data_IF_536304849385
#
_entry.id   IF_536304849385
#
_cell.length_a   1.000
_cell.length_b   1.000
_cell.length_c   1.000
_cell.angle_alpha   90.00
_cell.angle_beta   90.00
_cell.angle_gamma   90.00
#
_symmetry.space_group_name_H-M   'P 1'
#
loop_
_entity.id
_entity.type
_entity.pdbx_description
1 polymer ?
#
# COMPACT_ATOMS: atom_id res chain seq x y z
N UNK A 1 17.08 -3.62 7.16
CA UNK A 1 16.25 -3.64 6.47
C UNK A 1 15.35 -1.97 5.53
N UNK A 2 15.89 -2.04 4.14
CA UNK A 2 15.85 -1.09 3.08
C UNK A 2 14.79 -1.31 3.19
N UNK A 3 13.49 -0.47 3.50
CA UNK A 3 12.33 -0.47 2.99
C UNK A 3 12.32 0.14 1.73
N UNK A 4 11.87 0.41 0.28
CA UNK A 4 12.06 0.68 -1.05
C UNK A 4 11.33 1.90 -0.85
N UNK A 5 11.74 3.08 -0.81
CA UNK A 5 10.93 4.23 -0.41
C UNK A 5 9.83 4.97 -1.49
N UNK A 6 10.04 4.71 -2.64
CA UNK A 6 9.08 5.04 -4.08
C UNK A 6 8.15 4.41 -3.92
N UNK A 7 8.27 2.86 -3.27
CA UNK A 7 7.09 1.66 -2.95
C UNK A 7 6.35 2.32 -1.46
N UNK A 8 7.10 3.11 -0.73
CA UNK A 8 6.36 3.32 0.50
C UNK A 8 5.32 4.51 0.25
N UNK A 9 5.92 5.45 -0.18
CA UNK A 9 5.09 6.66 -1.00
C UNK A 9 3.64 6.31 -1.66
N UNK A 10 4.11 5.34 -3.38
CA UNK A 10 2.93 4.41 -3.43
C UNK A 10 1.96 3.97 -2.53
N UNK A 11 2.17 2.98 -1.55
CA UNK A 11 1.45 2.65 -0.57
C UNK A 11 0.69 3.44 0.41
N UNK A 12 1.87 4.49 0.58
CA UNK A 12 0.79 5.86 1.64
C UNK A 12 -0.15 6.40 0.76
N UNK A 13 0.43 6.52 -0.76
CA UNK A 13 -1.36 7.09 -1.37
C UNK A 13 -2.85 6.26 -1.81
N UNK A 14 -1.91 5.02 -2.28
CA UNK A 14 -2.77 3.88 -2.35
C UNK A 14 -4.11 3.86 -1.00
N UNK A 15 -3.04 3.96 0.01
CA UNK A 15 -3.86 4.16 1.63
C UNK A 15 -5.16 4.98 1.58
N UNK A 16 -4.65 6.45 1.09
CA UNK A 16 -5.20 7.54 1.33
C UNK A 16 -6.44 7.40 -0.27
N UNK A 17 -5.48 6.76 -1.05
CA UNK A 17 -7.11 6.66 -2.22
C UNK A 17 -8.04 5.93 -1.44
N UNK A 18 -7.67 4.63 -1.40
CA UNK A 18 -8.39 3.58 -0.67
C UNK A 18 -9.50 4.30 0.66
N UNK A 19 -9.27 4.99 1.10
CA UNK A 19 -9.77 5.55 2.35
C UNK A 19 -10.88 6.89 1.51
N UNK A 20 -10.88 7.49 0.63
CA UNK A 20 -11.43 8.07 -0.45
C UNK A 20 -12.38 7.34 -1.13
N UNK A 21 -12.04 6.34 -1.83
CA UNK A 21 -13.11 5.39 -2.55
C UNK A 21 -14.23 4.57 -1.41
N UNK A 22 -13.68 4.44 -0.38
CA UNK A 22 -14.83 3.76 0.27
C UNK A 22 -15.95 4.62 1.25
N UNK A 23 -15.18 6.22 1.11
CA UNK A 23 -16.41 7.67 1.24
C UNK A 23 -17.14 7.64 -0.06
N UNK A 24 -17.03 7.39 -0.84
CA UNK A 24 -17.75 7.66 -2.29
C UNK A 24 -18.39 6.49 -2.25
N UNK A 25 -18.17 4.90 -1.42
CA UNK A 25 -18.94 3.75 -2.31
C UNK A 25 -19.28 3.34 -1.40
N UNK A 26 -20.45 3.06 -0.13
CA UNK A 26 -20.83 2.85 0.62
C UNK A 26 -20.03 1.34 1.59
N UNK A 27 -19.14 1.93 2.65
CA UNK A 27 -18.78 1.29 3.88
C UNK A 27 -17.42 1.00 4.54
N UNK A 28 -17.58 1.28 5.41
CA UNK A 28 -16.05 1.16 6.25
C UNK A 28 -15.32 2.82 6.25
N UNK A 29 -15.88 3.74 6.66
CA UNK A 29 -14.92 4.61 7.42
C UNK A 29 -14.55 4.62 8.80
N UNK A 30 -13.93 3.55 8.86
CA UNK A 30 -13.57 3.40 10.32
C UNK A 30 -11.99 4.39 10.47
N UNK A 31 -12.47 5.46 11.01
CA UNK A 31 -11.26 6.41 11.58
C UNK A 31 -10.24 5.96 12.12
N UNK A 32 -9.39 6.12 10.89
CA UNK A 32 -7.50 6.03 11.12
C UNK A 32 -7.33 7.55 12.06
N UNK A 33 -6.84 7.04 13.08
CA UNK A 33 -6.18 8.22 14.46
C UNK A 33 -5.36 9.04 13.66
N UNK A 34 -5.42 10.15 12.41
CA UNK A 34 -4.94 10.81 11.99
C UNK A 34 -4.68 11.86 13.29
N UNK A 35 -3.48 11.94 13.61
CA UNK A 35 -2.48 12.48 13.93
C UNK A 35 -2.51 13.06 15.34
N UNK A 36 -2.20 13.13 16.40
CA UNK A 36 -1.42 13.92 17.50
C UNK A 36 0.11 14.07 17.14
N UNK A 37 0.45 14.91 16.72
CA UNK A 37 1.09 16.28 16.73
C UNK A 37 0.63 17.61 16.32
N UNK A 38 0.18 18.45 17.15
CA UNK A 38 0.61 20.16 16.31
C UNK A 38 1.56 20.36 15.50
N UNK A 39 1.91 19.66 14.20
CA UNK A 39 2.62 20.74 13.12
C UNK A 39 1.90 21.43 12.21
N UNK A 40 1.84 22.83 12.71
CA UNK A 40 1.65 23.81 11.84
C UNK A 40 0.90 23.67 10.77
N UNK A 41 -0.21 24.64 10.31
CA UNK A 41 -0.71 24.53 9.24
C UNK A 41 -0.30 25.42 8.18
N UNK A 42 0.84 25.01 7.56
CA UNK A 42 1.12 25.16 6.14
C UNK A 42 0.28 24.42 5.24
N UNK A 43 -0.73 24.87 4.67
CA UNK A 43 -1.61 24.66 3.36
C UNK A 43 -1.26 23.09 2.58
N UNK A 44 -2.39 22.89 3.40
CA UNK A 44 -3.34 21.43 2.29
C UNK A 44 -2.90 21.69 0.92
N UNK A 45 -1.81 21.70 0.64
CA UNK A 45 -1.40 21.24 -0.84
C UNK A 45 -1.92 19.65 -0.93
N UNK A 46 -2.91 19.17 -1.11
CA UNK A 46 -3.77 18.16 -1.56
C UNK A 46 -3.26 17.61 -2.79
N UNK A 47 -2.18 17.58 -3.28
CA UNK A 47 -1.42 16.59 -4.06
C UNK A 47 -2.64 15.48 -4.64
N UNK A 48 -2.73 16.01 -5.85
CA UNK A 48 -3.58 15.40 -6.66
C UNK A 48 -3.27 13.82 -6.05
N UNK A 49 -3.84 13.03 -5.94
CA UNK A 49 -3.70 11.47 -5.82
C UNK A 49 -4.01 11.10 -7.30
N UNK A 50 -2.97 10.49 -7.93
CA UNK A 50 -3.03 9.97 -9.40
C UNK A 50 -3.45 8.80 -8.91
N UNK A 51 -5.08 9.27 -9.39
CA UNK A 51 -5.83 7.97 -9.61
C UNK A 51 -5.91 6.72 -10.19
N UNK A 52 -4.59 6.99 -11.13
CA UNK A 52 -4.16 5.57 -12.18
C UNK A 52 -2.98 5.05 -11.90
N UNK A 53 -2.33 5.67 -10.95
CA UNK A 53 -1.48 5.53 -9.93
C UNK A 53 -1.69 4.43 -8.87
N UNK A 54 -2.99 5.31 -8.03
CA UNK A 54 -3.33 4.24 -7.23
C UNK A 54 -4.46 3.28 -7.48
N UNK A 55 -4.50 2.89 -8.31
CA UNK A 55 -5.58 2.12 -9.00
C UNK A 55 -4.63 1.06 -9.58
N UNK A 56 -3.67 1.53 -9.94
CA UNK A 56 -1.93 0.33 -10.59
C UNK A 56 -1.57 -0.29 -9.27
N UNK A 57 -1.58 0.39 -8.30
CA UNK A 57 -0.72 0.30 -7.29
C UNK A 57 -1.97 -0.60 -6.73
N UNK A 58 -2.94 -0.56 -6.57
CA UNK A 58 -4.54 -1.53 -6.01
C UNK A 58 -4.06 -2.42 -6.38
N UNK A 59 -4.12 -2.89 -7.51
CA UNK A 59 -3.74 -4.21 -8.79
C UNK A 59 -2.79 -4.69 -8.15
N UNK A 60 -1.58 -4.04 -7.86
CA UNK A 60 -0.52 -4.66 -7.47
C UNK A 60 -0.39 -5.57 -6.41
N UNK A 61 -1.21 -5.00 -5.29
CA UNK A 61 -1.95 -4.91 -3.95
C UNK A 61 -2.51 -6.38 -4.05
N UNK A 62 -3.59 -6.09 -4.84
CA UNK A 62 -4.90 -7.38 -4.93
C UNK A 62 -4.21 -8.49 -5.42
N UNK A 63 -2.56 -8.42 -6.48
CA UNK A 63 -2.53 -10.07 -6.90
C UNK A 63 -1.38 -10.32 -6.14
N UNK A 64 -1.05 -9.79 -4.98
CA UNK A 64 -0.89 -10.63 -3.51
C UNK A 64 -1.57 -11.24 -2.76
N UNK A 65 -2.93 -11.20 -3.15
CA UNK A 65 -4.07 -11.69 -1.96
C UNK A 65 -4.23 -13.29 -2.34
N UNK A 66 -3.94 -13.15 -4.02
CA UNK A 66 -3.89 -14.97 -4.76
C UNK A 66 -2.27 -15.94 -4.01
N UNK A 67 -1.53 -15.52 -4.25
CA UNK A 67 -0.30 -15.98 -4.38
C UNK A 67 0.37 -15.85 -3.22
N UNK A 68 0.20 -14.87 -2.06
CA UNK A 68 1.14 -14.00 -0.78
C UNK A 68 0.04 -13.41 -0.30
N UNK A 69 -1.11 -14.46 0.69
CA UNK A 69 -1.85 -13.61 0.97
C UNK A 69 -1.43 -12.82 2.57
N UNK A 70 -0.44 -13.31 3.26
CA UNK A 70 0.18 -12.95 4.41
C UNK A 70 0.51 -11.38 4.10
N UNK A 71 1.28 -11.11 2.95
CA UNK A 71 1.43 -9.62 2.77
C UNK A 71 0.77 -8.84 2.48
N UNK A 72 -0.38 -9.32 1.57
CA UNK A 72 -1.75 -8.73 1.84
C UNK A 72 -2.09 -8.15 2.99
N UNK A 73 -2.18 -9.10 3.86
CA UNK A 73 -3.10 -8.90 5.17
C UNK A 73 -1.99 -7.71 5.69
N UNK A 74 -0.58 -7.90 5.67
CA UNK A 74 0.80 -7.00 6.44
C UNK A 74 0.07 -5.39 6.08
N UNK A 75 -0.02 -5.68 4.70
CA UNK A 75 -0.30 -4.10 4.48
C UNK A 75 -1.52 -3.48 4.88
N UNK A 76 -2.38 -4.68 4.38
CA UNK A 76 -3.65 -3.86 5.02
C UNK A 76 -4.00 -3.77 6.71
N UNK A 77 -3.43 -4.15 7.05
CA UNK A 77 -3.07 -4.14 8.68
C UNK A 77 -2.54 -2.51 9.01
N UNK A 78 -1.09 -2.33 8.50
CA UNK A 78 -0.46 -1.24 8.07
C UNK A 78 -1.21 0.07 7.58
N UNK A 79 -1.30 -0.42 6.83
CA UNK A 79 -1.86 0.52 5.96
C UNK A 79 -3.27 1.25 5.54
N UNK A 80 -3.97 0.21 5.74
CA UNK A 80 -5.63 0.50 5.62
C UNK A 80 -6.38 0.70 7.10
N UNK A 81 -5.71 -0.09 8.13
CA UNK A 81 -6.10 -0.35 9.34
C UNK A 81 -5.43 1.27 10.51
N UNK A 82 -4.38 1.11 9.68
CA UNK A 82 -3.57 2.08 10.30
C UNK A 82 -2.92 1.75 12.32
N UNK A 83 -2.90 0.45 12.11
CA UNK A 83 -2.74 0.05 13.36
C UNK A 83 -0.82 -0.52 13.05
N UNK A 84 0.13 0.04 14.37
CA UNK A 84 1.48 -0.64 14.27
C UNK A 84 2.26 -1.83 13.87
N UNK A 85 3.13 -1.75 13.31
CA UNK A 85 3.96 -3.24 13.68
C UNK A 85 3.84 -4.25 15.00
N UNK A 86 3.72 -3.50 16.01
CA UNK A 86 3.73 -4.16 17.51
C UNK A 86 2.13 -5.07 16.78
N UNK A 87 0.98 -3.95 17.10
CA UNK A 87 -0.24 -4.68 17.19
C UNK A 87 -0.76 -5.32 15.78
N UNK A 88 -0.30 -5.44 14.75
CA UNK A 88 -0.09 -6.05 13.38
C UNK A 88 0.62 -7.36 13.44
N UNK A 89 1.93 -7.63 14.55
CA UNK A 89 2.39 -8.63 14.75
C UNK A 89 1.87 -9.49 15.61
N UNK A 90 0.95 -9.19 16.76
CA UNK A 90 0.30 -9.52 17.37
C UNK A 90 -1.37 -10.43 16.79
N UNK A 91 -2.01 -9.07 16.20
CA UNK A 91 -3.34 -9.54 15.17
C UNK A 91 -2.79 -10.98 14.38
N UNK A 92 -1.48 -10.58 13.61
CA UNK A 92 -1.32 -11.91 12.83
C UNK A 92 -0.56 -13.44 13.69
N UNK A 93 -0.51 -12.89 15.20
CA UNK A 93 0.01 -13.98 15.85
C UNK A 93 1.90 -14.26 15.50
N UNK A 94 2.81 -13.34 14.96
CA UNK A 94 3.42 -13.16 14.77
C UNK A 94 5.02 -12.64 15.05
N UNK A 95 6.35 -12.71 14.67
CA UNK A 95 7.41 -11.73 15.74
C UNK A 95 7.38 -10.70 14.69
N UNK A 96 7.70 -9.48 15.70
CA UNK A 96 7.74 -7.92 14.99
C UNK A 96 8.03 -8.36 13.86
N UNK A 97 9.51 -9.03 14.02
CA UNK A 97 10.84 -9.00 13.48
C UNK A 97 9.94 -9.67 11.82
N UNK A 98 8.92 -10.59 11.79
CA UNK A 98 8.58 -11.43 10.94
C UNK A 98 7.43 -10.32 9.99
N UNK A 99 7.30 -9.22 10.93
CA UNK A 99 6.18 -8.71 10.30
C UNK A 99 6.91 -6.82 9.37
N UNK A 100 8.18 -7.02 9.59
CA UNK A 100 9.14 -6.33 8.92
C UNK A 100 9.22 -6.88 7.89
N UNK A 101 9.88 -8.36 7.91
CA UNK A 101 10.49 -9.02 7.01
C UNK A 101 9.29 -9.24 5.68
N UNK A 102 7.87 -8.99 6.01
CA UNK A 102 6.88 -9.17 5.15
C UNK A 102 6.98 -7.84 4.80
N UNK A 103 7.31 -7.22 5.11
CA UNK A 103 7.25 -5.74 4.38
C UNK A 103 8.02 -5.38 3.47
N UNK A 104 9.38 -5.84 3.88
CA UNK A 104 10.71 -5.67 3.19
C UNK A 104 9.95 -6.84 1.39
N UNK A 105 9.68 -8.18 2.26
CA UNK A 105 8.98 -8.68 0.93
C UNK A 105 7.60 -8.55 -0.28
N UNK A 106 6.77 -7.19 0.58
CA UNK A 106 5.78 -6.68 -0.20
C UNK A 106 6.66 -5.90 -0.97
N UNK A 107 7.52 -4.77 -0.82
CA UNK A 107 7.90 -3.75 -1.21
C UNK A 107 8.70 -4.75 -2.31
N UNK A 108 9.21 -5.80 -2.12
CA UNK A 108 9.74 -6.59 -3.59
C UNK A 108 9.24 -6.98 -4.60
N UNK A 109 7.73 -7.63 -3.99
CA UNK A 109 6.78 -7.97 -4.58
C UNK A 109 6.12 -7.32 -5.88
N UNK A 110 6.42 -5.69 -5.18
CA UNK A 110 5.36 -5.03 -6.04
C UNK A 110 6.42 -4.19 -6.94
N UNK A 111 7.44 -4.10 -6.45
CA UNK A 111 8.43 -3.64 -7.62
C UNK A 111 8.42 -4.51 -8.95
N UNK A 112 8.54 -6.38 -8.45
CA UNK A 112 8.90 -7.04 -9.63
C UNK A 112 7.53 -6.72 -10.34
N UNK A 113 6.25 -6.81 -9.71
CA UNK A 113 5.18 -6.70 -10.55
C UNK A 113 4.84 -5.61 -11.63
N UNK A 114 5.45 -4.11 -10.92
CA UNK A 114 6.03 -2.98 -11.95
C UNK A 114 6.54 -3.58 -13.16
N UNK A 115 7.82 -4.02 -12.48
CA UNK A 115 8.89 -4.65 -13.85
C UNK A 115 7.77 -5.37 -14.95
N UNK A 116 7.44 -6.27 -14.72
CA UNK A 116 6.92 -7.34 -15.55
C UNK A 116 5.79 -6.58 -16.07
N UNK A 117 5.10 -5.71 -15.78
CA UNK A 117 3.83 -5.20 -16.17
C UNK A 117 4.69 -4.26 -17.48
N UNK A 118 5.91 -3.85 -17.23
CA UNK A 118 6.52 -2.88 -18.08
C UNK A 118 7.42 -3.77 -19.24
N UNK A 119 7.33 -4.88 -18.91
CA UNK A 119 8.30 -5.92 -19.94
C UNK A 119 6.82 -6.37 -20.88
N UNK A 120 5.89 -6.93 -20.23
CA UNK A 120 4.84 -6.75 -21.33
C UNK A 120 3.83 -5.97 -21.55
N UNK A 121 4.16 -4.64 -21.87
CA UNK A 121 4.11 -3.71 -22.68
C UNK A 121 5.32 -3.72 -23.97
N UNK A 122 6.00 -3.50 -23.54
CA UNK A 122 7.18 -3.53 -24.03
C UNK A 122 7.11 -4.76 -25.32
N UNK A 123 6.80 -6.17 -25.11
CA UNK A 123 6.49 -6.98 -26.01
C UNK A 123 4.57 -6.79 -27.04
N UNK A 124 4.08 -6.18 -26.54
CA UNK A 124 2.92 -5.67 -27.38
C UNK A 124 2.90 -5.10 -28.21
N UNK A 125 4.08 -3.53 -27.92
CA UNK A 125 4.32 -2.94 -28.84
C UNK A 125 5.38 -3.10 -30.09
N UNK A 126 6.07 -4.37 -29.67
CA UNK A 126 6.92 -4.97 -30.75
C UNK A 126 6.16 -6.10 -31.48
N UNK A 127 5.46 -6.40 -31.61
CA UNK A 127 4.10 -7.14 -32.21
C UNK A 127 3.61 -6.94 -32.99
N UNK A 128 3.69 -5.58 -33.71
CA UNK A 128 2.44 -4.92 -34.42
C UNK A 128 3.41 -4.24 -35.39
#
# INVERSE_FOLDING_TARGET
>A
MARIDWIKHRLENWALWKVREASGGMGWATQSVLLSDPVDRSREIMLPVDEVDAEKTNQAVESLRLGRGHLYVTLQFIYIKGVGIKETARNMARAESTVKANLDHADHAIAQWFADQAELKKKRSFTT
#
